data_IF_249830405551
#
_entry.id   IF_249830405551
#
_cell.length_a   1.000
_cell.length_b   1.000
_cell.length_c   1.000
_cell.angle_alpha   90.00
_cell.angle_beta   90.00
_cell.angle_gamma   90.00
#
_symmetry.space_group_name_H-M   'P 1'
#
loop_
_entity.id
_entity.type
_entity.pdbx_description
1 polymer ?
#
# COMPACT_ATOMS: atom_id res chain seq x y z
N UNK A 1 -13.99 -3.13 -10.25
CA UNK A 1 -14.53 -3.62 -9.56
C UNK A 1 -16.12 -3.43 -9.08
N UNK A 2 -17.32 -4.21 -9.26
CA UNK A 2 -18.64 -3.82 -9.01
C UNK A 2 -19.26 -3.75 -7.98
N UNK A 3 -20.00 -3.27 -7.08
CA UNK A 3 -20.58 -3.42 -6.04
C UNK A 3 -20.40 -4.67 -5.33
N UNK A 4 -20.84 -5.48 -5.96
CA UNK A 4 -20.86 -6.64 -5.45
C UNK A 4 -19.65 -7.34 -4.37
N UNK A 5 -18.81 -7.53 -5.97
CA UNK A 5 -17.10 -7.64 -5.90
C UNK A 5 -16.66 -7.02 -4.68
N UNK A 6 -16.86 -5.59 -4.40
CA UNK A 6 -16.37 -5.18 -3.59
C UNK A 6 -16.64 -5.21 -2.22
N UNK A 7 -18.39 -5.22 -1.82
CA UNK A 7 -19.21 -6.17 -0.71
C UNK A 7 -17.70 -7.36 -0.53
N UNK A 8 -18.16 -8.35 -0.99
CA UNK A 8 -17.44 -9.82 -1.22
C UNK A 8 -16.19 -9.37 -0.76
N UNK A 9 -14.91 -8.30 -1.26
CA UNK A 9 -13.89 -8.36 -1.05
C UNK A 9 -13.80 -7.65 0.30
N UNK A 10 -14.31 -7.10 1.24
CA UNK A 10 -14.37 -6.46 1.87
C UNK A 10 -15.18 -7.40 3.64
N UNK A 11 -15.84 -8.39 2.99
CA UNK A 11 -16.31 -9.43 3.93
C UNK A 11 -15.04 -10.44 4.36
N UNK A 12 -14.71 -11.04 3.16
CA UNK A 12 -13.57 -11.69 3.05
C UNK A 12 -12.20 -11.36 3.89
N UNK A 13 -11.63 -10.17 3.05
CA UNK A 13 -10.82 -9.71 3.88
C UNK A 13 -10.86 -9.37 5.35
N UNK A 14 -12.41 -9.10 5.83
CA UNK A 14 -12.40 -8.83 7.30
C UNK A 14 -12.23 -10.19 8.06
N UNK A 15 -12.91 -11.38 7.45
CA UNK A 15 -12.63 -12.67 8.20
C UNK A 15 -11.14 -13.25 8.08
N UNK A 16 -10.31 -12.72 6.83
CA UNK A 16 -8.62 -13.21 6.52
C UNK A 16 -7.82 -12.52 7.78
N UNK A 17 -8.20 -11.00 8.20
CA UNK A 17 -7.57 -10.08 9.02
C UNK A 17 -8.01 -10.04 10.52
N UNK A 18 -9.23 -11.21 10.63
CA UNK A 18 -9.64 -11.40 12.07
C UNK A 18 -10.62 -9.68 12.65
N UNK A 19 -11.03 -9.55 11.48
CA UNK A 19 -11.47 -7.72 12.11
C UNK A 19 -13.56 -8.07 11.98
N UNK A 20 -13.62 -8.33 13.22
CA UNK A 20 -15.49 -8.34 13.61
C UNK A 20 -16.03 -7.10 12.78
N UNK A 21 -17.03 -7.16 12.13
CA UNK A 21 -17.91 -5.98 11.25
C UNK A 21 -19.20 -6.53 11.36
N UNK A 22 -20.05 -5.85 11.13
CA UNK A 22 -21.57 -6.17 10.79
C UNK A 22 -21.84 -5.76 9.27
N UNK A 23 -23.24 -6.14 9.00
CA UNK A 23 -23.24 -6.13 6.99
C UNK A 23 -23.53 -4.52 6.63
N UNK A 24 -23.86 -3.59 7.76
CA UNK A 24 -23.58 -2.27 7.84
C UNK A 24 -22.49 -1.87 7.67
N UNK A 25 -21.43 -2.06 8.29
CA UNK A 25 -19.98 -1.57 8.53
C UNK A 25 -19.52 -2.14 7.43
N UNK A 26 -19.86 -3.56 6.61
CA UNK A 26 -18.94 -3.76 5.94
C UNK A 26 -19.59 -2.92 4.00
N UNK A 27 -20.89 -2.82 4.18
CA UNK A 27 -21.64 -1.95 2.95
C UNK A 27 -20.92 -0.56 3.15
N UNK A 28 -20.85 0.43 3.99
CA UNK A 28 -20.05 1.44 4.10
C UNK A 28 -18.36 1.01 3.72
N UNK A 29 -17.89 0.15 4.26
CA UNK A 29 -16.44 0.36 3.82
C UNK A 29 -16.57 -0.01 2.74
N UNK A 30 -17.35 -0.57 1.87
CA UNK A 30 -17.17 -1.17 0.47
C UNK A 30 -17.70 -0.02 -0.73
N UNK A 31 -18.02 1.03 0.40
CA UNK A 31 -18.04 2.15 -0.85
C UNK A 31 -17.15 3.18 -0.65
N UNK A 32 -16.11 3.31 0.73
CA UNK A 32 -15.12 3.83 0.46
C UNK A 32 -13.79 3.10 -0.43
N UNK A 33 -14.00 1.89 -0.27
CA UNK A 33 -12.87 0.92 -1.30
C UNK A 33 -13.29 0.98 -2.69
N UNK A 34 -14.34 1.40 -2.88
CA UNK A 34 -14.40 1.49 -3.99
C UNK A 34 -13.93 2.97 -4.99
N UNK A 35 -14.07 3.90 -3.82
CA UNK A 35 -13.51 5.46 -3.84
C UNK A 35 -11.65 4.90 -4.36
N UNK A 36 -11.61 4.10 -3.47
CA UNK A 36 -9.81 4.08 -3.16
C UNK A 36 -9.32 3.26 -4.44
N UNK A 37 -10.57 2.20 -5.17
CA UNK A 37 -9.96 1.50 -6.11
C UNK A 37 -9.84 2.23 -7.45
N UNK A 38 -10.93 3.36 -7.68
CA UNK A 38 -10.82 4.35 -8.70
C UNK A 38 -9.75 4.94 -8.76
N UNK A 39 -9.01 5.19 -7.79
CA UNK A 39 -7.66 6.37 -7.01
C UNK A 39 -6.43 5.26 -7.67
N UNK A 40 -6.46 3.99 -7.02
CA UNK A 40 -5.21 3.08 -7.05
C UNK A 40 -5.52 2.59 -8.69
N UNK A 41 -6.75 2.50 -9.66
CA UNK A 41 -6.55 2.59 -11.45
C UNK A 41 -5.90 3.18 -11.72
N UNK A 42 -5.96 5.11 -11.42
CA UNK A 42 -4.72 6.03 -11.77
C UNK A 42 -3.39 5.69 -11.47
N UNK A 43 -3.09 5.17 -10.75
CA UNK A 43 -1.55 4.45 -10.61
C UNK A 43 -1.06 3.30 -10.65
N UNK A 44 -2.13 2.67 -11.51
CA UNK A 44 -1.92 1.55 -12.61
C UNK A 44 -1.43 1.92 -13.97
N UNK A 45 -1.96 3.34 -14.13
CA UNK A 45 -1.16 3.90 -15.44
C UNK A 45 -0.36 4.28 -15.12
N UNK A 46 0.32 4.55 -14.58
CA UNK A 46 1.88 5.02 -14.19
C UNK A 46 2.55 3.76 -14.92
N UNK A 47 3.93 4.12 -15.99
CA UNK A 47 4.55 3.62 -16.80
C UNK A 47 5.70 3.16 -15.92
N UNK A 48 5.52 2.31 -14.67
CA UNK A 48 6.49 1.77 -14.29
C UNK A 48 7.42 0.62 -14.99
N UNK A 49 8.74 0.58 -14.90
CA UNK A 49 9.45 -0.58 -15.13
C UNK A 49 10.11 -1.49 -14.12
N UNK A 50 10.33 -2.48 -14.33
CA UNK A 50 10.97 -3.58 -13.50
C UNK A 50 11.62 -2.89 -12.74
N UNK A 51 12.62 -2.21 -13.58
CA UNK A 51 13.95 -1.55 -12.73
C UNK A 51 13.32 -0.49 -11.82
N UNK A 52 12.60 0.37 -11.63
CA UNK A 52 11.73 1.37 -10.92
C UNK A 52 11.93 0.66 -9.66
N UNK A 53 12.31 1.59 -8.45
CA UNK A 53 12.98 0.88 -6.96
C UNK A 53 11.83 2.02 -6.50
N UNK A 54 11.46 1.12 -5.18
CA UNK A 54 10.49 1.91 -3.91
C UNK A 54 11.26 3.04 -3.79
N UNK A 55 10.74 4.15 -3.39
CA UNK A 55 11.09 5.72 -2.97
C UNK A 55 11.94 5.14 -1.77
N UNK A 56 12.19 4.40 -0.95
CA UNK A 56 13.02 4.14 -0.12
C UNK A 56 13.67 2.60 -0.01
N UNK A 57 14.85 2.42 0.05
CA UNK A 57 15.22 1.11 0.15
C UNK A 57 16.43 0.67 1.46
N UNK A 58 15.97 -0.38 1.70
CA UNK A 58 16.76 -0.73 2.94
C UNK A 58 17.98 -0.76 2.93
N UNK A 59 18.67 0.31 3.90
CA UNK A 59 20.29 0.14 4.43
C UNK A 59 20.60 -0.18 5.89
N UNK A 60 20.96 -1.68 5.69
CA UNK A 60 21.02 -2.31 6.98
C UNK A 60 22.21 -1.32 7.79
N UNK A 61 23.59 -0.91 7.53
CA UNK A 61 24.27 -0.06 8.49
C UNK A 61 24.78 1.20 7.39
N UNK A 62 24.80 1.96 7.63
CA UNK A 62 25.29 3.22 6.88
C UNK A 62 26.92 2.76 6.67
N UNK A 63 27.23 3.46 5.65
CA UNK A 63 28.28 3.23 4.48
C UNK A 63 29.75 3.97 5.55
N UNK A 64 30.44 3.03 6.11
CA UNK A 64 31.89 3.48 7.18
C UNK A 64 32.35 4.77 6.34
N UNK A 65 32.43 5.61 6.90
CA UNK A 65 33.21 6.64 6.25
C UNK A 65 34.54 6.33 6.30
N UNK A 66 35.59 7.17 5.06
CA UNK A 66 36.68 6.17 4.69
C UNK A 66 37.22 7.18 6.12
N UNK A 67 38.69 6.50 5.88
CA UNK A 67 39.64 6.81 6.86
C UNK A 67 40.39 8.45 6.74
N UNK A 68 39.82 9.22 7.62
CA UNK A 68 40.56 10.65 7.79
C UNK A 68 38.80 11.65 7.24
N UNK A 69 37.97 11.24 7.32
CA UNK A 69 36.65 12.16 6.85
C UNK A 69 36.48 13.32 8.01
N UNK A 70 36.69 12.60 9.39
CA UNK A 70 36.30 13.81 10.24
C UNK A 70 37.17 14.56 10.67
N UNK A 71 38.67 15.22 9.77
CA UNK A 71 39.60 15.88 10.24
C UNK A 71 39.76 17.32 9.09
N UNK A 72 38.78 17.31 8.79
CA UNK A 72 38.63 18.53 8.00
C UNK A 72 37.34 19.66 8.82
N UNK A 73 37.68 20.42 9.84
CA UNK A 73 37.19 21.70 10.27
C UNK A 73 35.43 21.88 10.47
#
# INVERSE_FOLDING_TARGET
>A
MSEEQLLDYVRTSAVVLGISIDDDQARRVAIHLGRTAAMAQQLEQAGLDVADEPAEIYCPLPFPSPPGAGQQR
#
